data_IF_325934488033
#
_entry.id   IF_325934488033
#
_cell.length_a   1.000
_cell.length_b   1.000
_cell.length_c   1.000
_cell.angle_alpha   90.00
_cell.angle_beta   90.00
_cell.angle_gamma   90.00
#
_symmetry.space_group_name_H-M   'P 1'
#
loop_
_entity.id
_entity.type
_entity.pdbx_description
1 polymer ?
#
# COMPACT_ATOMS: atom_id res chain seq x y z
N UNK A 1 19.59 26.96 -4.93
CA UNK A 1 18.38 26.05 -4.93
C UNK A 1 19.49 24.83 -5.14
N UNK A 2 19.33 23.92 -4.34
CA UNK A 2 19.88 22.57 -4.35
C UNK A 2 18.61 21.70 -5.54
N UNK A 3 19.20 21.80 -6.92
CA UNK A 3 18.46 20.51 -7.65
C UNK A 3 18.58 19.23 -7.38
N UNK A 4 17.77 18.33 -6.84
CA UNK A 4 16.97 16.83 -6.22
C UNK A 4 17.32 16.27 -7.90
N UNK A 5 18.07 15.78 -8.67
CA UNK A 5 18.11 14.69 -9.20
C UNK A 5 17.99 13.19 -8.72
N UNK A 6 16.64 12.77 -9.35
CA UNK A 6 16.21 11.38 -9.00
C UNK A 6 17.12 9.97 -8.92
N UNK A 7 18.01 10.55 -10.09
CA UNK A 7 18.95 9.36 -10.86
C UNK A 7 18.11 7.93 -11.38
N UNK A 8 18.01 7.87 -12.64
CA UNK A 8 17.40 6.69 -13.22
C UNK A 8 18.25 5.54 -13.09
N UNK A 9 19.81 5.75 -12.57
CA UNK A 9 20.55 4.56 -11.96
C UNK A 9 19.64 3.58 -11.30
N UNK A 10 19.87 2.63 -11.16
CA UNK A 10 19.29 1.00 -10.93
C UNK A 10 19.65 1.20 -9.56
N UNK A 11 19.06 2.09 -8.52
CA UNK A 11 19.26 2.17 -7.11
C UNK A 11 19.62 0.54 -6.72
N UNK A 12 20.27 0.38 -5.85
CA UNK A 12 20.52 -0.69 -4.64
C UNK A 12 19.48 -0.36 -3.75
N UNK A 13 17.87 -0.80 -3.98
CA UNK A 13 16.70 -0.01 -2.81
C UNK A 13 17.23 -0.75 -1.35
N UNK A 14 17.17 0.15 -0.52
CA UNK A 14 17.48 0.40 1.40
C UNK A 14 16.05 -1.13 1.55
N UNK A 15 15.07 -1.31 0.71
CA UNK A 15 14.48 -2.17 0.92
C UNK A 15 13.97 -2.93 -0.51
N UNK A 16 13.83 -4.09 -0.37
CA UNK A 16 13.26 -5.18 -1.88
C UNK A 16 12.41 -6.10 -0.65
N UNK A 17 11.31 -6.06 -1.45
CA UNK A 17 9.81 -7.01 -1.07
C UNK A 17 9.49 -7.74 -2.11
N UNK A 18 8.84 -8.45 -1.68
CA UNK A 18 7.89 -9.33 -2.60
C UNK A 18 6.26 -9.45 -1.72
N UNK A 19 5.09 -9.48 -2.97
CA UNK A 19 4.10 -10.09 -2.56
C UNK A 19 3.20 -10.78 -3.44
N UNK A 20 2.16 -12.01 -2.89
CA UNK A 20 1.49 -13.03 -3.72
C UNK A 20 0.28 -11.68 -4.10
N UNK A 21 -0.20 -11.29 -4.99
CA UNK A 21 -1.37 -10.64 -5.84
C UNK A 21 -2.30 -11.62 -6.66
N UNK A 22 -3.83 -11.61 -6.17
CA UNK A 22 -4.52 -12.04 -6.95
C UNK A 22 -5.03 -11.00 -7.90
N UNK A 23 -3.87 -11.18 -8.63
CA UNK A 23 -4.30 -10.58 -10.12
C UNK A 23 -3.69 -11.13 -11.32
N UNK A 24 -3.78 -11.38 -12.44
CA UNK A 24 -3.12 -11.68 -13.70
C UNK A 24 -1.61 -10.94 -13.94
N UNK A 25 -0.74 -11.78 -14.40
CA UNK A 25 0.95 -11.10 -14.55
C UNK A 25 0.65 -10.03 -15.26
N UNK A 26 -0.18 -9.86 -16.33
CA UNK A 26 -0.06 -9.24 -17.65
C UNK A 26 -0.64 -8.05 -17.08
N UNK A 27 -1.73 -8.03 -16.22
CA UNK A 27 -2.36 -7.14 -15.60
C UNK A 27 -1.17 -6.12 -14.70
N UNK A 28 -0.62 -6.47 -13.64
CA UNK A 28 0.39 -5.67 -13.05
C UNK A 28 1.56 -5.91 -13.41
N UNK A 29 1.86 -6.26 -14.66
CA UNK A 29 2.88 -5.76 -15.52
C UNK A 29 3.09 -4.42 -16.09
N UNK A 30 1.73 -3.73 -16.10
CA UNK A 30 1.16 -2.84 -17.10
C UNK A 30 1.64 -1.49 -16.12
N UNK A 31 1.25 -2.12 -14.95
CA UNK A 31 1.33 -0.54 -13.94
C UNK A 31 2.41 -0.83 -12.69
N UNK A 32 3.38 -1.79 -12.78
CA UNK A 32 4.55 -2.10 -11.91
C UNK A 32 5.10 -1.00 -12.07
N UNK A 33 5.98 -0.74 -10.69
CA UNK A 33 7.17 0.30 -11.15
C UNK A 33 8.22 -0.27 -12.18
N UNK A 34 9.27 0.85 -12.76
CA UNK A 34 10.31 0.07 -13.82
C UNK A 34 11.38 0.10 -12.60
N UNK A 35 11.87 -1.18 -12.49
CA UNK A 35 12.51 -2.32 -12.03
C UNK A 35 12.17 -3.17 -10.80
N UNK A 36 10.57 -3.21 -11.16
CA UNK A 36 10.11 -4.51 -10.49
C UNK A 36 9.99 -5.95 -11.20
N UNK A 37 9.70 -7.11 -10.69
CA UNK A 37 9.65 -8.25 -11.28
C UNK A 37 8.37 -8.67 -11.08
N UNK A 38 7.84 -8.64 -12.32
CA UNK A 38 6.43 -9.78 -11.72
C UNK A 38 6.79 -11.40 -12.54
N UNK A 39 6.08 -12.22 -11.44
CA UNK A 39 6.70 -13.69 -11.67
C UNK A 39 5.55 -14.34 -12.14
N UNK A 40 4.74 -14.70 -13.16
CA UNK A 40 3.46 -15.59 -13.45
C UNK A 40 3.25 -16.53 -12.34
N UNK A 41 2.56 -16.85 -11.87
CA UNK A 41 2.10 -18.16 -11.02
C UNK A 41 0.75 -19.06 -11.28
N UNK A 42 -0.44 -18.29 -12.00
CA UNK A 42 -1.25 -19.09 -12.41
C UNK A 42 -2.33 -18.03 -13.42
N UNK A 43 -3.04 -18.34 -13.69
CA UNK A 43 -4.33 -17.38 -14.61
C UNK A 43 -4.93 -16.06 -13.51
N UNK A 44 -4.92 -16.33 -12.66
CA UNK A 44 -5.53 -15.26 -11.91
C UNK A 44 -4.50 -14.50 -10.48
N UNK A 45 -2.98 -15.15 -10.66
CA UNK A 45 -2.20 -14.88 -9.28
C UNK A 45 -1.13 -14.21 -9.88
N UNK A 46 -0.52 -13.48 -9.53
CA UNK A 46 1.20 -13.76 -9.77
C UNK A 46 2.05 -13.10 -8.54
N UNK A 47 3.55 -13.19 -8.90
CA UNK A 47 4.40 -12.50 -7.60
C UNK A 47 4.84 -10.87 -7.88
N UNK A 48 4.82 -10.27 -6.93
CA UNK A 48 5.34 -8.75 -7.68
C UNK A 48 6.66 -8.81 -6.67
N UNK A 49 7.44 -8.66 -7.22
CA UNK A 49 8.97 -8.22 -6.22
C UNK A 49 9.32 -6.49 -6.88
N UNK A 50 9.56 -5.91 -6.00
CA UNK A 50 10.02 -3.87 -6.15
C UNK A 50 10.49 -3.89 -4.85
N UNK A 51 11.14 -3.03 -5.07
CA UNK A 51 12.02 -2.10 -4.05
C UNK A 51 11.43 -0.64 -4.19
N UNK A 52 12.10 -0.27 -2.87
CA UNK A 52 11.78 1.39 -2.93
C UNK A 52 12.93 2.02 -1.36
N UNK A 53 12.53 3.13 -0.96
CA UNK A 53 13.36 3.53 -0.08
C UNK A 53 13.06 3.24 1.51
N UNK A 54 11.57 2.38 1.65
CA UNK A 54 11.50 2.17 2.80
C UNK A 54 10.36 1.36 2.45
N UNK A 55 9.61 0.36 3.78
CA UNK A 55 8.79 -0.66 3.75
C UNK A 55 7.41 -0.03 3.34
N UNK A 56 7.24 0.77 4.09
CA UNK A 56 6.28 1.67 3.92
C UNK A 56 5.89 1.61 2.17
N UNK A 57 6.71 2.26 1.42
CA UNK A 57 6.77 3.08 0.18
C UNK A 57 6.17 1.52 -0.69
N UNK A 58 6.73 0.55 -0.31
CA UNK A 58 6.77 -0.77 -1.09
C UNK A 58 5.02 -1.19 -0.41
N UNK A 59 4.62 -0.77 0.62
CA UNK A 59 3.02 -1.38 1.09
C UNK A 59 2.52 -0.27 0.42
N UNK A 60 2.34 0.60 -0.08
CA UNK A 60 1.55 1.60 -0.53
C UNK A 60 1.77 1.32 -2.16
N UNK A 61 2.82 0.71 -2.66
CA UNK A 61 2.58 0.51 -4.12
C UNK A 61 2.09 -0.67 -3.93
N UNK A 62 2.28 -1.72 -2.73
CA UNK A 62 1.35 -3.33 -3.70
C UNK A 62 -0.22 -2.48 -3.07
N UNK A 63 -0.61 -1.69 -2.55
CA UNK A 63 -1.72 -1.68 -1.75
C UNK A 63 -2.96 -0.39 -3.12
N UNK A 64 -2.19 0.34 -4.11
CA UNK A 64 -2.63 0.73 -5.27
C UNK A 64 -3.05 -0.89 -6.08
N UNK A 65 -2.80 -2.19 -6.05
CA UNK A 65 -3.34 -2.57 -7.03
C UNK A 65 -4.31 -3.27 -6.36
N UNK A 66 -5.31 -2.71 -5.49
CA UNK A 66 -6.39 -2.79 -4.68
C UNK A 66 -6.97 -4.87 -4.83
N UNK A 67 -6.19 -5.09 -4.36
CA UNK A 67 -6.18 -7.00 -4.20
C UNK A 67 -5.80 -7.57 -3.18
N UNK A 68 -5.91 -8.14 -2.71
CA UNK A 68 -5.70 -9.39 -1.38
C UNK A 68 -3.67 -9.67 -1.93
N UNK A 69 -3.62 -9.56 -0.63
CA UNK A 69 -2.02 -9.72 -0.70
C UNK A 69 -2.20 -10.93 0.28
N UNK A 70 -1.12 -12.06 -0.23
CA UNK A 70 -0.24 -12.91 0.58
C UNK A 70 0.97 -13.45 0.16
N UNK A 71 1.68 -14.01 0.83
CA UNK A 71 3.07 -14.72 0.87
C UNK A 71 3.81 -13.00 0.86
N UNK A 72 3.64 -12.40 2.41
CA UNK A 72 4.84 -11.11 1.88
C UNK A 72 5.76 -11.20 2.39
N UNK A 73 7.18 -11.32 1.79
CA UNK A 73 8.42 -11.32 2.45
C UNK A 73 9.06 -9.85 1.55
N UNK A 74 10.58 -9.54 2.25
CA UNK A 74 10.27 -10.20 4.20
C UNK A 74 9.49 -9.76 5.66
N UNK A 75 9.75 -10.14 6.72
CA UNK A 75 8.71 -9.98 7.69
C UNK A 75 8.51 -8.54 8.26
N UNK A 76 9.22 -7.60 7.56
CA UNK A 76 9.67 -6.06 7.70
C UNK A 76 8.26 -5.81 7.07
N UNK A 77 8.04 -5.97 5.66
CA UNK A 77 7.24 -5.59 4.60
C UNK A 77 5.82 -6.00 5.35
N UNK A 78 5.79 -7.39 6.32
CA UNK A 78 4.41 -7.26 6.72
C UNK A 78 4.08 -6.37 8.12
N UNK A 79 4.66 -5.97 8.58
CA UNK A 79 5.10 -5.18 9.63
C UNK A 79 4.54 -3.69 9.37
N UNK A 80 5.01 -3.34 8.51
CA UNK A 80 4.95 -2.18 7.51
C UNK A 80 3.36 -2.14 6.72
N UNK A 81 2.63 -3.12 6.60
CA UNK A 81 1.54 -2.80 6.21
C UNK A 81 0.64 -3.12 7.03
N UNK A 82 0.91 -4.27 8.09
CA UNK A 82 0.45 -4.12 9.87
C UNK A 82 0.04 -2.48 9.99
N UNK A 83 0.98 -1.69 10.25
CA UNK A 83 1.42 -0.63 10.86
C UNK A 83 0.64 0.83 9.80
N UNK A 84 0.08 0.49 9.02
CA UNK A 84 -0.35 1.02 8.19
C UNK A 84 -2.09 1.03 7.83
N UNK A 85 -2.10 -0.27 8.07
CA UNK A 85 -3.80 -0.55 8.17
C UNK A 85 -4.00 -0.09 10.01
N UNK A 86 -3.03 -0.31 11.24
CA UNK A 86 -3.50 0.28 12.00
C UNK A 86 -4.00 2.18 12.08
N UNK A 87 -3.01 2.42 11.44
CA UNK A 87 -3.22 3.83 10.78
C UNK A 87 -4.58 4.57 10.39
N UNK A 88 -5.10 3.84 9.45
CA UNK A 88 -6.14 3.96 8.38
C UNK A 88 -6.95 3.05 9.44
N UNK A 89 -7.17 2.26 10.41
CA UNK A 89 -8.26 2.28 11.26
C UNK A 89 -8.29 3.57 12.11
N UNK A 90 -7.74 4.18 12.37
CA UNK A 90 -8.04 5.20 13.82
C UNK A 90 -8.68 6.13 12.69
N UNK A 91 -8.40 6.21 11.44
CA UNK A 91 -9.01 8.18 10.66
C UNK A 91 -10.83 7.54 10.60
N UNK A 92 -10.91 5.98 10.50
CA UNK A 92 -12.50 5.87 10.65
C UNK A 92 -13.11 6.10 12.20
N UNK A 93 -12.94 5.88 13.16
CA UNK A 93 -13.00 6.19 14.36
C UNK A 93 -12.93 7.44 14.08
N UNK A 94 -12.06 8.54 14.09
CA UNK A 94 -12.47 9.37 13.76
C UNK A 94 -13.56 10.49 13.29
N UNK A 95 -13.86 9.12 11.59
CA UNK A 95 -15.27 9.82 10.87
C UNK A 95 -16.49 9.92 11.96
N UNK A 96 -16.69 8.90 12.71
CA UNK A 96 -17.97 8.40 12.98
C UNK A 96 -18.60 8.98 14.44
N UNK A 97 -17.25 10.15 14.78
CA UNK A 97 -17.66 10.60 15.96
C UNK A 97 -18.25 12.65 15.95
N UNK A 98 -18.06 12.74 14.27
CA UNK A 98 -18.54 13.95 13.98
C UNK A 98 -20.33 14.02 13.66
N UNK A 99 -21.18 13.53 14.14
CA UNK A 99 -22.51 13.44 14.06
C UNK A 99 -23.31 13.24 15.48
N UNK A 100 -23.96 13.67 15.79
CA UNK A 100 -24.82 14.09 16.90
C UNK A 100 -24.86 14.81 17.81
N UNK A 101 -25.11 16.48 18.34
CA UNK A 101 -24.98 16.83 19.65
C UNK A 101 -25.40 18.66 19.32
N UNK A 102 -26.37 19.18 18.39
CA UNK A 102 -27.13 20.06 18.26
C UNK A 102 -28.24 20.32 17.35
N UNK A 103 -29.29 20.06 18.63
CA UNK A 103 -30.57 20.35 17.99
C UNK A 103 -31.72 20.36 18.90
N UNK A 104 -31.89 20.34 19.96
CA UNK A 104 -33.12 20.46 21.02
C UNK A 104 -34.20 21.53 21.34
N UNK A 105 -33.77 22.65 20.47
CA UNK A 105 -34.55 23.91 21.47
C UNK A 105 -35.57 23.92 21.86
N UNK A 106 -36.28 24.35 22.81
CA UNK A 106 -37.59 24.89 23.02
C UNK A 106 -38.88 24.20 22.72
N UNK A 107 -39.72 23.82 23.87
CA UNK A 107 -41.03 23.72 24.05
C UNK A 107 -41.82 23.36 25.31
N UNK A 108 -41.86 23.98 26.32
CA UNK A 108 -43.50 24.66 26.42
C UNK A 108 -43.81 23.28 27.34
N UNK A 109 -44.61 23.17 28.41
CA UNK A 109 -45.44 24.40 29.22
C UNK A 109 -45.29 24.10 30.59
#
# INVERSE_FOLDING_TARGET
>A
MSTHDRGDTAASWPCTGSARLTLPAHVVACWAPGGSVVEHLDDDHCRLTLGAWSWAGIAGILATFDTELTDLHPPELVRACQRLAHRWATLADTGEGRGTGEDRDTGGS
#
